data_IF_401800923350
#
_entry.id   IF_401800923350
#
_cell.length_a   1.000
_cell.length_b   1.000
_cell.length_c   1.000
_cell.angle_alpha   90.00
_cell.angle_beta   90.00
_cell.angle_gamma   90.00
#
_symmetry.space_group_name_H-M   'P 1'
#
loop_
_entity.id
_entity.type
_entity.pdbx_description
1 polymer ?
#
# COMPACT_ATOMS: atom_id res chain seq x y z
N UNK A 1 -21.04 -13.96 2.32
CA UNK A 1 -20.45 -13.40 0.61
C UNK A 1 -19.57 -12.19 1.10
N UNK A 2 -19.09 -11.58 1.75
CA UNK A 2 -18.32 -10.63 2.04
C UNK A 2 -17.20 -11.51 2.74
N UNK A 3 -17.03 -12.17 2.93
CA UNK A 3 -16.22 -13.16 3.63
C UNK A 3 -15.62 -13.87 2.24
N UNK A 4 -15.77 -13.94 1.36
CA UNK A 4 -15.38 -15.20 -0.02
C UNK A 4 -14.43 -13.57 -0.72
N UNK A 5 -14.98 -12.67 -0.38
CA UNK A 5 -14.41 -11.72 -0.93
C UNK A 5 -13.07 -11.01 -0.26
N UNK A 6 -13.00 -11.26 0.98
CA UNK A 6 -11.67 -11.16 1.67
C UNK A 6 -11.38 -11.83 1.87
N UNK A 7 -11.19 -13.13 1.15
CA UNK A 7 -10.34 -14.43 1.23
C UNK A 7 -9.62 -14.46 0.03
N UNK A 8 -10.81 -13.80 -1.33
CA UNK A 8 -9.74 -13.65 -2.46
C UNK A 8 -9.24 -12.64 -2.70
N UNK A 9 -9.02 -11.84 -1.99
CA UNK A 9 -8.39 -10.49 -1.69
C UNK A 9 -7.03 -10.52 -0.64
N UNK A 10 -7.04 -11.62 -0.02
CA UNK A 10 -5.81 -11.99 1.13
C UNK A 10 -5.23 -12.97 -0.20
N UNK A 11 -5.83 -13.99 -0.85
CA UNK A 11 -5.08 -14.74 -1.99
C UNK A 11 -4.02 -13.86 -3.02
N UNK A 12 -5.03 -12.91 -3.76
CA UNK A 12 -4.38 -11.68 -4.75
C UNK A 12 -3.09 -10.77 -3.95
N UNK A 13 -3.25 -10.87 -2.72
CA UNK A 13 -2.41 -10.08 -1.40
C UNK A 13 -1.11 -11.02 -1.61
N UNK A 14 -1.19 -12.24 -1.23
CA UNK A 14 -0.18 -12.94 -1.14
C UNK A 14 0.66 -13.28 -2.41
N UNK A 15 -0.11 -13.42 -3.75
CA UNK A 15 0.28 -13.82 -4.61
C UNK A 15 1.37 -12.48 -5.11
N UNK A 16 0.54 -11.39 -5.04
CA UNK A 16 1.36 -9.98 -5.22
C UNK A 16 2.70 -9.66 -4.74
N UNK A 17 2.34 -10.34 -3.12
CA UNK A 17 3.87 -9.71 -1.82
C UNK A 17 4.91 -11.02 -2.10
N UNK A 18 3.99 -12.27 -3.07
CA UNK A 18 5.58 -13.39 -3.39
C UNK A 18 6.84 -12.98 -4.82
N UNK A 19 6.09 -11.46 -5.10
CA UNK A 19 7.03 -10.78 -6.31
C UNK A 19 7.87 -10.08 -5.73
N UNK A 20 7.73 -9.64 -4.68
CA UNK A 20 8.88 -9.33 -3.84
C UNK A 20 8.81 -7.26 -3.76
N UNK A 21 10.52 -7.08 -3.81
CA UNK A 21 10.34 -5.56 -4.52
C UNK A 21 10.33 -6.14 -5.97
N UNK A 22 10.30 -5.28 -6.82
CA UNK A 22 10.01 -4.86 -7.95
C UNK A 22 10.34 -3.61 -8.16
N UNK A 23 11.31 -3.34 -9.48
CA UNK A 23 11.75 -1.48 -9.65
C UNK A 23 10.17 -1.54 -10.92
N UNK A 24 10.35 -0.31 -11.32
CA UNK A 24 9.92 0.03 -12.63
C UNK A 24 10.24 -0.08 -13.97
N UNK A 25 11.54 -0.36 -13.73
CA UNK A 25 12.76 -0.40 -14.96
C UNK A 25 12.48 -2.20 -15.31
N UNK A 26 12.54 -2.83 -13.78
CA UNK A 26 11.93 -4.55 -14.14
C UNK A 26 10.27 -4.33 -15.03
N UNK A 27 9.20 -3.97 -14.53
CA UNK A 27 8.07 -4.05 -15.08
C UNK A 27 7.81 -3.65 -16.14
N UNK A 28 8.72 -2.25 -16.86
CA UNK A 28 9.00 -2.14 -17.79
C UNK A 28 9.74 -2.92 -19.37
N UNK A 29 10.61 -3.29 -18.51
CA UNK A 29 11.04 -4.39 -19.02
C UNK A 29 10.44 -6.03 -19.33
N UNK A 30 9.69 -5.99 -18.59
CA UNK A 30 8.79 -7.90 -18.58
C UNK A 30 7.68 -7.83 -18.50
N UNK A 31 6.97 -7.16 -19.97
CA UNK A 31 5.36 -6.81 -20.24
C UNK A 31 4.43 -8.47 -19.21
N UNK A 32 5.10 -9.29 -19.17
CA UNK A 32 4.36 -10.55 -18.61
C UNK A 32 4.02 -9.75 -17.08
N UNK A 33 5.08 -9.81 -16.30
CA UNK A 33 5.17 -9.34 -14.99
C UNK A 33 3.94 -8.45 -14.88
N UNK A 34 4.05 -7.32 -15.53
CA UNK A 34 3.35 -6.02 -15.58
C UNK A 34 2.05 -6.13 -16.01
N UNK A 35 1.74 -7.19 -17.05
CA UNK A 35 0.24 -7.39 -17.06
C UNK A 35 -0.43 -8.26 -16.06
N UNK A 36 0.37 -8.78 -15.20
CA UNK A 36 -0.38 -9.84 -13.79
C UNK A 36 -0.21 -8.73 -12.87
N UNK A 37 1.09 -7.94 -12.55
CA UNK A 37 0.70 -7.09 -11.48
C UNK A 37 -0.60 -6.20 -11.74
N UNK A 38 -0.91 -5.47 -12.74
CA UNK A 38 -2.13 -4.75 -13.37
C UNK A 38 -3.17 -5.84 -13.01
N UNK A 39 -3.58 -7.00 -13.57
CA UNK A 39 -4.63 -7.57 -13.33
C UNK A 39 -4.84 -8.20 -11.74
N UNK A 40 -3.97 -7.72 -11.04
CA UNK A 40 -4.17 -8.60 -9.37
C UNK A 40 -4.46 -7.08 -9.04
N UNK A 41 -4.34 -6.43 -9.22
CA UNK A 41 -4.59 -4.36 -8.61
C UNK A 41 -5.83 -4.45 -9.43
N UNK A 42 -6.42 -4.86 -10.57
CA UNK A 42 -7.95 -4.19 -10.67
C UNK A 42 -8.46 -5.57 -9.83
N UNK A 43 -8.66 -6.08 -9.89
CA UNK A 43 -9.26 -7.69 -8.67
C UNK A 43 -8.76 -7.06 -7.42
N UNK A 44 -8.39 -6.76 -7.00
CA UNK A 44 -8.01 -6.38 -5.37
C UNK A 44 -8.67 -4.60 -5.57
N UNK A 45 -8.82 -3.73 -6.39
CA UNK A 45 -9.78 -2.40 -6.32
C UNK A 45 -11.19 -2.89 -6.36
N UNK A 46 -11.63 -3.81 -7.35
CA UNK A 46 -12.55 -4.52 -7.56
C UNK A 46 -13.13 -5.13 -6.25
N UNK A 47 -12.34 -5.68 -5.57
CA UNK A 47 -12.95 -6.13 -4.47
C UNK A 47 -13.37 -5.28 -3.45
N UNK A 48 -12.50 -4.36 -3.46
CA UNK A 48 -12.38 -3.04 -2.12
C UNK A 48 -14.03 -2.26 -2.43
N UNK A 49 -14.62 -1.78 -3.52
CA UNK A 49 -15.28 -1.25 -4.41
C UNK A 49 -16.56 -1.91 -3.54
N UNK A 50 -16.47 -3.34 -3.81
CA UNK A 50 -17.77 -4.17 -3.61
C UNK A 50 -18.02 -3.96 -2.65
N UNK A 51 -16.98 -4.34 -1.45
CA UNK A 51 -17.41 -4.21 -0.38
C UNK A 51 -17.93 -2.97 0.42
N UNK A 52 -17.40 -1.91 -0.30
CA UNK A 52 -17.69 -0.38 0.17
C UNK A 52 -18.98 -0.58 -0.40
N UNK A 53 -19.58 -0.79 -1.33
CA UNK A 53 -20.79 -0.82 -2.01
C UNK A 53 -21.41 -1.49 -1.35
N UNK A 54 -21.64 -2.64 -0.59
CA UNK A 54 -22.65 -3.45 0.24
C UNK A 54 -22.52 -2.81 1.86
N UNK A 55 -21.46 -2.57 2.17
CA UNK A 55 -20.95 -1.64 3.88
C UNK A 55 -22.20 -0.44 3.82
N UNK A 56 -22.19 0.58 2.37
CA UNK A 56 -23.51 1.43 1.98
C UNK A 56 -24.57 1.05 2.12
N UNK A 57 -25.04 -0.39 1.36
CA UNK A 57 -25.91 -0.99 1.34
C UNK A 57 -26.54 -1.39 2.39
N UNK A 58 -26.33 -1.77 3.41
CA UNK A 58 -26.35 -2.42 4.63
C UNK A 58 -26.59 -1.34 5.87
N UNK A 59 -26.02 -0.13 5.86
CA UNK A 59 -26.65 1.51 5.82
C UNK A 59 -27.83 1.76 5.74
N UNK A 60 -28.09 1.26 4.52
CA UNK A 60 -29.34 2.24 3.98
C UNK A 60 -29.26 3.26 3.02
N UNK A 61 -28.06 3.16 2.77
CA UNK A 61 -27.66 4.27 2.11
C UNK A 61 -27.54 3.98 0.34
N UNK A 62 -27.83 4.66 -0.68
CA UNK A 62 -28.46 4.26 -1.62
C UNK A 62 -26.37 4.16 -2.08
N UNK A 63 -26.53 3.03 -3.56
CA UNK A 63 -25.19 2.72 -4.09
C UNK A 63 -25.02 3.78 -4.66
N UNK A 64 -23.16 4.22 -4.35
CA UNK A 64 -22.57 5.11 -4.61
C UNK A 64 -22.60 5.17 -6.55
N UNK A 65 -22.84 5.94 -7.30
CA UNK A 65 -22.34 5.80 -8.62
C UNK A 65 -20.93 5.77 -9.54
N UNK A 66 -19.94 6.04 -8.74
CA UNK A 66 -18.41 5.53 -8.64
C UNK A 66 -17.83 4.44 -7.77
N UNK A 67 -16.91 4.06 -7.96
CA UNK A 67 -16.09 2.71 -6.56
C UNK A 67 -15.21 4.24 -6.15
N UNK A 68 -14.88 5.06 -6.63
CA UNK A 68 -14.20 6.60 -5.78
C UNK A 68 -15.09 6.87 -4.85
N UNK A 69 -16.73 7.35 -5.23
CA UNK A 69 -17.44 7.81 -3.95
C UNK A 69 -17.86 6.91 -3.47
N UNK A 70 -17.86 5.42 -3.42
CA UNK A 70 -17.90 4.45 -2.63
C UNK A 70 -17.28 4.60 -1.45
N UNK A 71 -15.63 4.54 -2.04
CA UNK A 71 -15.07 4.83 -0.65
C UNK A 71 -15.15 5.64 0.14
N UNK A 72 -15.02 7.22 -0.55
CA UNK A 72 -14.91 8.15 -0.01
C UNK A 72 -16.32 7.96 1.09
N UNK A 73 -17.58 7.77 0.96
CA UNK A 73 -18.56 7.41 1.68
C UNK A 73 -18.17 7.13 2.66
N UNK A 74 -17.93 5.31 2.58
CA UNK A 74 -17.44 4.72 4.03
C UNK A 74 -16.32 5.50 4.80
N UNK A 75 -15.87 6.22 4.01
CA UNK A 75 -14.66 7.26 4.77
C UNK A 75 -15.49 8.32 6.04
N UNK A 76 -16.36 8.82 5.12
CA UNK A 76 -16.95 10.05 5.71
C UNK A 76 -18.38 9.49 6.83
N UNK A 77 -18.57 8.31 6.71
CA UNK A 77 -19.50 7.51 7.98
C UNK A 77 -18.51 6.66 8.90
N UNK A 78 -17.20 6.67 8.54
CA UNK A 78 -16.28 6.50 9.77
C UNK A 78 -15.95 4.66 9.85
N UNK A 79 -16.53 4.07 8.61
CA UNK A 79 -16.60 2.73 8.67
C UNK A 79 -15.01 2.69 8.09
N UNK A 80 -14.05 3.43 7.01
CA UNK A 80 -12.85 3.35 6.83
C UNK A 80 -12.25 4.82 7.49
N UNK A 81 -11.02 4.59 7.79
CA UNK A 81 -9.83 5.31 8.26
C UNK A 81 -9.66 6.41 7.00
N UNK A 82 -8.96 7.58 7.16
CA UNK A 82 -8.65 9.15 5.99
C UNK A 82 -7.22 8.03 5.89
N UNK A 83 -7.00 7.08 5.45
CA UNK A 83 -5.21 6.62 5.45
C UNK A 83 -4.48 7.80 4.20
N UNK A 84 -4.05 8.90 4.16
CA UNK A 84 -2.97 9.51 3.61
C UNK A 84 -2.63 8.58 2.16
N UNK A 85 -2.32 7.53 2.49
CA UNK A 85 -1.14 6.35 1.97
C UNK A 85 -2.27 5.93 0.30
N UNK A 86 -3.61 6.29 0.78
CA UNK A 86 -4.53 5.88 -0.30
C UNK A 86 -4.91 7.34 -1.25
N UNK A 87 -4.71 8.56 -0.67
CA UNK A 87 -4.86 9.60 -1.56
C UNK A 87 -3.82 9.69 -2.36
N UNK A 88 -2.21 9.46 -1.99
CA UNK A 88 -1.80 9.53 -3.23
C UNK A 88 -1.04 8.50 -3.72
N UNK A 89 -2.01 7.48 -4.04
CA UNK A 89 -1.68 6.38 -5.15
C UNK A 89 -1.39 6.68 -6.63
N UNK A 90 -0.48 7.11 -6.81
CA UNK A 90 0.26 7.96 -8.27
C UNK A 90 -0.34 7.43 -9.34
N UNK A 91 -1.15 7.81 -9.85
CA UNK A 91 -0.92 6.81 -11.51
C UNK A 91 0.24 5.91 -12.04
N UNK A 92 1.30 6.16 -11.34
CA UNK A 92 2.52 5.40 -11.38
C UNK A 92 2.99 4.67 -9.89
N UNK A 93 3.06 3.53 -9.97
CA UNK A 93 3.12 2.74 -8.76
C UNK A 93 4.67 3.15 -8.01
N UNK A 94 4.40 3.42 -7.16
CA UNK A 94 5.88 4.21 -6.42
C UNK A 94 6.11 3.72 -5.10
N UNK A 95 6.94 2.32 -5.49
CA UNK A 95 7.57 1.45 -4.27
C UNK A 95 8.20 2.23 -3.76
N UNK A 96 8.24 2.52 -2.09
CA UNK A 96 9.70 3.16 -1.64
C UNK A 96 10.47 2.18 -1.52
N UNK A 97 11.63 2.54 -1.96
CA UNK A 97 12.81 1.94 -1.40
C UNK A 97 13.12 2.09 -0.25
N UNK A 98 13.67 1.19 0.45
CA UNK A 98 13.97 0.76 1.57
C UNK A 98 15.59 1.45 1.84
N UNK A 99 15.40 2.73 2.09
CA UNK A 99 16.66 2.97 2.90
C UNK A 99 17.49 2.10 3.82
N UNK A 100 18.41 2.31 3.34
CA UNK A 100 19.22 0.48 3.85
C UNK A 100 20.07 0.58 5.51
N UNK A 101 19.82 0.05 5.96
CA UNK A 101 21.17 -0.18 7.01
C UNK A 101 22.17 -0.34 6.20
N UNK A 102 23.13 1.06 6.57
CA UNK A 102 24.87 0.73 6.89
C UNK A 102 24.79 1.73 7.99
N UNK A 103 25.40 0.91 9.36
CA UNK A 103 26.38 0.60 9.12
C UNK A 103 27.53 1.91 10.12
N UNK A 104 27.85 1.23 11.14
CA UNK A 104 28.07 2.41 12.41
C UNK A 104 29.38 3.42 12.33
N UNK A 105 28.71 4.12 12.50
CA UNK A 105 30.09 5.83 12.79
C UNK A 105 29.46 6.11 14.36
N UNK A 106 30.50 5.29 15.39
CA UNK A 106 30.48 5.67 16.85
C UNK A 106 30.77 7.35 17.04
N UNK A 107 30.10 8.05 17.20
CA UNK A 107 30.51 9.57 17.58
C UNK A 107 31.56 9.12 18.59
N UNK A 108 32.94 9.16 18.20
CA UNK A 108 33.91 9.50 19.34
C UNK A 108 35.25 10.25 18.83
N UNK A 109 35.08 11.21 18.99
CA UNK A 109 36.15 12.46 18.59
C UNK A 109 37.76 12.12 19.07
N UNK A 110 38.66 12.28 18.03
CA UNK A 110 39.81 12.68 18.75
C UNK A 110 40.38 14.37 18.61
N UNK A 111 40.79 14.30 19.76
CA UNK A 111 41.86 15.93 19.92
C UNK A 111 41.04 16.32 20.96
N UNK A 112 42.07 17.33 22.50
CA UNK A 112 42.96 17.60 22.46
C UNK A 112 43.08 17.81 23.94
N UNK A 113 44.21 17.04 24.29
CA UNK A 113 44.67 17.81 25.75
C UNK A 113 44.34 18.10 27.31
N UNK A 114 44.84 17.82 27.98
CA UNK A 114 44.56 18.70 29.26
C UNK A 114 45.53 17.60 30.22
N UNK A 115 46.66 17.89 31.19
CA UNK A 115 47.28 17.54 31.79
C UNK A 115 46.80 17.57 33.34
N UNK A 116 47.38 16.00 33.79
CA UNK A 116 47.47 16.14 35.59
C UNK A 116 47.84 15.10 35.90
N UNK A 117 48.98 15.17 36.73
CA UNK A 117 49.09 14.91 37.92
C UNK A 117 48.77 13.80 38.72
N UNK A 118 49.79 12.71 38.68
CA UNK A 118 50.67 12.28 39.91
C UNK A 118 51.15 11.27 39.69
#
# INVERSE_FOLDING_TARGET
MILRKLQALDQVLIELRSLGQVTVTQLESDWRTCRAVERDLQVLVEIVIDVCQRLLSLRGQTPAATGSEAVQRCINLGILSPDEAYRGAPRRVRLAGSAGIRGGDGLFAPGDGAAQAN
#
